data_IF_292255696812
#
_entry.id   IF_292255696812
#
_cell.length_a   1.000
_cell.length_b   1.000
_cell.length_c   1.000
_cell.angle_alpha   90.00
_cell.angle_beta   90.00
_cell.angle_gamma   90.00
#
_symmetry.space_group_name_H-M   'P 1'
#
loop_
_entity.id
_entity.type
_entity.pdbx_description
1 polymer ?
#
# COMPACT_ATOMS: atom_id res chain seq x y z
N UNK A 1 24.46 1.99 1.61
CA UNK A 1 24.22 0.85 1.75
C UNK A 1 22.84 1.00 1.74
N UNK A 2 22.19 0.15 0.59
CA UNK A 2 20.59 0.14 0.66
C UNK A 2 20.45 -1.09 0.88
N UNK A 3 19.98 -0.58 2.78
CA UNK A 3 19.37 -1.82 3.40
C UNK A 3 18.29 -2.26 2.37
N UNK A 4 18.09 -3.82 1.74
CA UNK A 4 16.84 -4.53 1.19
C UNK A 4 16.07 -4.75 1.95
N UNK A 5 14.96 -3.71 2.41
CA UNK A 5 14.37 -4.04 3.23
C UNK A 5 13.20 -5.10 2.61
N UNK A 6 12.70 -5.75 4.02
CA UNK A 6 11.55 -6.96 3.08
C UNK A 6 10.76 -6.31 2.76
N UNK A 7 10.53 -4.72 2.87
CA UNK A 7 9.10 -4.08 1.97
C UNK A 7 8.75 -4.40 0.87
N UNK A 8 7.91 -5.24 0.16
CA UNK A 8 7.27 -5.20 -0.57
C UNK A 8 7.57 -6.94 -0.59
N UNK A 9 7.89 -7.87 0.06
CA UNK A 9 8.01 -9.04 0.39
C UNK A 9 6.83 -10.15 0.75
N UNK A 10 6.00 -10.41 -0.02
CA UNK A 10 4.49 -11.12 0.00
C UNK A 10 4.83 -11.84 1.66
N UNK A 11 3.73 -11.36 2.18
CA UNK A 11 3.73 -12.28 3.89
C UNK A 11 4.13 -11.16 4.94
N UNK A 12 5.04 -10.13 4.55
CA UNK A 12 5.67 -9.21 5.42
C UNK A 12 4.62 -8.03 5.33
N UNK A 13 3.42 -7.76 4.62
CA UNK A 13 2.48 -6.75 5.22
C UNK A 13 1.07 -7.40 4.29
N UNK A 14 0.34 -8.32 5.36
CA UNK A 14 -0.50 -9.78 4.96
C UNK A 14 -1.49 -8.51 4.63
N UNK A 15 -1.89 -7.21 5.19
CA UNK A 15 -3.33 -6.70 4.59
C UNK A 15 -2.74 -5.46 3.18
N UNK A 16 -1.42 -5.52 3.16
CA UNK A 16 -1.03 -4.87 1.99
C UNK A 16 -1.09 -5.69 0.69
N UNK A 17 -1.00 -7.17 0.93
CA UNK A 17 -0.89 -8.42 -0.37
C UNK A 17 -1.99 -8.58 -0.55
N UNK A 18 -3.31 -8.36 0.48
CA UNK A 18 -4.88 -8.58 0.29
C UNK A 18 -5.28 -7.31 -0.27
N UNK A 19 -5.50 -5.97 -0.57
CA UNK A 19 -5.40 -5.22 -1.37
C UNK A 19 -4.86 -4.94 -2.45
N UNK A 20 -3.30 -5.51 -2.66
CA UNK A 20 -2.85 -5.27 -3.72
C UNK A 20 -1.62 -3.77 -3.55
N UNK A 21 -1.73 -3.97 -2.36
CA UNK A 21 -0.78 -2.27 -2.18
C UNK A 21 0.90 -2.48 -2.50
N UNK A 22 1.62 -1.65 -3.20
CA UNK A 22 2.77 -1.72 -3.46
C UNK A 22 3.67 -0.77 -3.28
N UNK A 23 4.88 -0.73 -2.78
CA UNK A 23 6.05 0.79 -2.01
C UNK A 23 6.55 0.43 -3.83
N UNK A 24 6.65 1.18 -4.82
CA UNK A 24 7.18 2.28 -5.42
C UNK A 24 8.63 2.94 -5.29
N UNK A 25 8.15 3.50 -4.42
CA UNK A 25 9.48 4.80 -4.01
C UNK A 25 8.86 4.18 -1.89
N UNK A 26 10.14 4.66 -1.11
CA UNK A 26 10.20 4.92 0.19
C UNK A 26 11.70 5.28 0.34
N UNK A 27 11.49 6.29 1.52
CA UNK A 27 12.91 6.36 1.93
C UNK A 27 12.96 8.04 1.73
N UNK A 28 14.21 8.90 2.32
CA UNK A 28 14.20 10.23 1.79
C UNK A 28 13.11 10.75 2.24
N UNK A 29 12.39 11.02 3.46
CA UNK A 29 11.29 11.55 3.80
C UNK A 29 10.22 11.63 2.78
N UNK A 30 9.78 10.63 1.64
CA UNK A 30 9.13 10.66 1.49
C UNK A 30 8.48 9.11 0.77
N UNK A 31 7.24 8.40 0.55
CA UNK A 31 7.08 7.47 0.21
C UNK A 31 5.45 7.49 -1.49
N UNK A 32 5.87 6.64 -1.98
CA UNK A 32 4.73 6.54 -3.00
C UNK A 32 4.63 4.89 -3.08
N UNK A 33 3.28 4.72 -2.93
CA UNK A 33 2.57 3.40 -2.76
C UNK A 33 1.37 3.33 -4.31
N UNK A 34 1.12 2.12 -4.76
CA UNK A 34 0.14 2.21 -5.87
C UNK A 34 -0.57 0.88 -5.40
N UNK A 35 -1.81 0.75 -6.02
CA UNK A 35 -2.51 -0.54 -6.37
C UNK A 35 -3.60 -0.14 -7.33
N UNK A 36 -3.86 -1.30 -8.14
CA UNK A 36 -4.74 -1.35 -8.88
C UNK A 36 -5.99 -1.36 -8.81
N UNK A 37 -7.24 -0.62 -9.40
CA UNK A 37 -8.27 -0.70 -8.77
C UNK A 37 -9.12 -1.88 -9.36
N UNK A 38 -9.52 -2.97 -8.20
CA UNK A 38 -10.20 -3.99 -8.64
C UNK A 38 -11.52 -4.32 -8.63
N UNK A 39 -12.20 -5.18 -8.77
CA UNK A 39 -14.12 -5.10 -7.94
C UNK A 39 -14.04 -5.12 -6.77
N UNK A 40 -13.17 -5.98 -5.86
CA UNK A 40 -12.66 -6.53 -4.57
C UNK A 40 -12.70 -5.26 -4.12
N UNK A 41 -12.25 -3.91 -4.40
CA UNK A 41 -12.14 -3.24 -3.46
C UNK A 41 -13.34 -1.98 -4.06
N UNK A 42 -14.29 -2.54 -4.48
CA UNK A 42 -15.27 -1.36 -4.33
C UNK A 42 -15.97 -1.60 -3.06
N UNK A 43 -16.59 -0.52 -2.94
CA UNK A 43 -17.98 -0.69 -1.80
C UNK A 43 -19.14 -0.98 -2.62
N UNK A 44 -19.99 -0.83 -2.15
CA UNK A 44 -21.43 -1.48 -2.39
C UNK A 44 -22.05 -0.26 -3.31
N UNK A 45 -21.15 0.65 -3.82
CA UNK A 45 -21.82 1.74 -4.98
C UNK A 45 -21.02 1.77 -6.23
N UNK A 46 -20.23 0.40 -5.66
CA UNK A 46 -19.10 0.68 -7.04
C UNK A 46 -18.00 1.70 -6.62
N UNK A 47 -17.52 2.13 -6.42
CA UNK A 47 -16.61 3.49 -6.26
C UNK A 47 -15.78 3.05 -5.13
N UNK A 48 -14.21 2.97 -5.53
CA UNK A 48 -13.42 2.12 -4.51
C UNK A 48 -13.13 2.88 -2.91
N UNK A 49 -13.41 1.77 -2.35
CA UNK A 49 -13.68 1.60 -0.71
C UNK A 49 -13.39 2.41 -0.09
N UNK A 50 -13.75 3.44 0.53
CA UNK A 50 -12.62 4.48 1.36
C UNK A 50 -11.89 3.89 2.68
N UNK A 51 -12.32 3.39 2.92
CA UNK A 51 -11.54 2.10 3.67
C UNK A 51 -10.00 1.70 2.95
N UNK A 52 -9.82 1.45 1.83
CA UNK A 52 -8.71 1.26 1.30
C UNK A 52 -8.11 2.16 1.07
N UNK A 53 -8.86 3.59 0.48
CA UNK A 53 -7.79 4.65 0.34
C UNK A 53 -7.12 5.32 1.69
N UNK A 54 -7.84 5.11 3.08
CA UNK A 54 -6.94 5.16 4.25
C UNK A 54 -6.40 4.43 4.66
N UNK A 55 -6.37 3.27 4.27
CA UNK A 55 -5.49 2.19 4.16
C UNK A 55 -3.91 2.32 3.07
N UNK A 56 -3.98 2.88 2.44
CA UNK A 56 -3.08 3.22 1.31
C UNK A 56 -2.23 3.90 1.83
N UNK A 57 -3.13 5.51 2.49
CA UNK A 57 -2.43 6.58 3.43
C UNK A 57 -1.69 6.36 4.80
N UNK A 58 -2.59 5.52 5.83
CA UNK A 58 -1.81 4.96 6.34
C UNK A 58 -0.47 4.11 6.66
N UNK A 59 -0.67 3.65 5.60
CA UNK A 59 0.57 2.43 5.50
C UNK A 59 1.55 3.44 4.63
N UNK A 60 1.09 4.30 3.54
CA UNK A 60 2.00 5.06 3.13
C UNK A 60 2.90 5.93 4.02
N UNK A 61 2.41 6.69 5.00
CA UNK A 61 2.58 7.16 5.78
C UNK A 61 4.31 6.39 6.74
N UNK A 62 3.73 5.04 6.50
CA UNK A 62 4.76 3.99 7.70
C UNK A 62 6.02 4.01 7.09
N UNK A 63 6.37 4.33 5.57
CA UNK A 63 7.49 4.12 4.42
C UNK A 63 8.58 4.83 4.15
N UNK A 64 8.21 5.91 4.94
CA UNK A 64 9.44 7.26 4.82
C UNK A 64 10.69 6.93 5.82
N UNK A 65 10.59 6.00 6.82
CA UNK A 65 11.55 5.89 7.89
C UNK A 65 12.24 4.64 7.14
#
# INVERSE_FOLDING_TARGET
MSKKTSIGAKGFHPFGDLIGLKFTKFGNGDSQCVLDVEEKLMNPHKTLHGGVLYSMADTGMGGFH
#
